data_IF_854450507570
#
_entry.id   IF_854450507570
#
_cell.length_a   1.000
_cell.length_b   1.000
_cell.length_c   1.000
_cell.angle_alpha   90.00
_cell.angle_beta   90.00
_cell.angle_gamma   90.00
#
_symmetry.space_group_name_H-M   'P 1'
#
loop_
_entity.id
_entity.type
_entity.pdbx_description
1 polymer ?
#
# COMPACT_ATOMS: atom_id res chain seq x y z
N UNK A 1 14.32 -14.66 22.40
CA UNK A 1 13.83 -13.29 22.99
C UNK A 1 12.94 -12.79 22.24
N UNK A 2 11.45 -12.78 22.46
CA UNK A 2 10.06 -12.04 22.07
C UNK A 2 10.53 -10.77 22.13
N UNK A 3 10.57 -10.08 21.16
CA UNK A 3 10.89 -8.39 21.03
C UNK A 3 9.08 -7.81 21.88
N UNK A 4 9.87 -7.38 22.38
CA UNK A 4 8.63 -6.32 23.18
C UNK A 4 6.99 -5.69 22.08
N UNK A 5 6.07 -5.54 21.98
CA UNK A 5 5.28 -5.32 21.35
C UNK A 5 5.51 -4.03 20.62
N UNK A 6 5.82 -4.03 19.52
CA UNK A 6 6.03 -2.74 18.47
C UNK A 6 4.24 -2.25 19.06
N UNK A 7 4.02 -0.69 19.39
CA UNK A 7 2.62 -0.43 19.66
C UNK A 7 3.13 0.66 17.73
N UNK A 8 1.88 -0.39 17.20
CA UNK A 8 1.42 0.45 16.03
C UNK A 8 0.70 1.42 15.87
N UNK A 9 1.52 3.21 15.87
CA UNK A 9 0.40 3.82 15.86
C UNK A 9 0.00 4.24 14.36
N UNK A 10 -0.73 4.81 14.43
CA UNK A 10 -2.34 4.82 13.00
C UNK A 10 -3.05 5.99 13.07
N UNK A 11 -3.43 6.54 12.29
CA UNK A 11 -4.19 7.55 12.27
C UNK A 11 -6.04 6.77 12.26
N UNK A 12 -6.11 6.00 12.00
CA UNK A 12 -7.17 4.93 12.59
C UNK A 12 -7.15 3.90 13.12
N UNK A 13 -7.76 3.00 13.72
CA UNK A 13 -7.77 1.66 14.45
C UNK A 13 -8.07 0.69 13.54
N UNK A 14 -8.48 1.00 12.54
CA UNK A 14 -8.38 -0.36 10.96
C UNK A 14 -7.29 -0.45 10.58
N UNK A 15 -6.50 0.13 10.62
CA UNK A 15 -4.93 0.41 9.72
C UNK A 15 -3.76 -0.52 10.91
N UNK A 16 -3.91 -0.47 12.39
CA UNK A 16 -3.97 -0.72 12.93
C UNK A 16 -4.06 -2.12 13.30
N UNK A 17 -5.27 -2.80 13.49
CA UNK A 17 -5.50 -4.08 13.09
C UNK A 17 -4.95 -5.14 11.90
N UNK A 18 -5.19 -4.24 11.00
CA UNK A 18 -4.51 -4.78 9.65
C UNK A 18 -2.92 -5.08 9.59
N UNK A 19 -2.62 -4.01 10.29
CA UNK A 19 -1.36 -4.17 10.51
C UNK A 19 -0.96 -5.65 11.19
N UNK A 20 -1.68 -5.32 12.78
CA UNK A 20 -1.12 -6.67 13.44
C UNK A 20 -1.60 -7.78 12.99
N UNK A 21 -2.91 -8.16 12.20
CA UNK A 21 -3.07 -8.96 11.54
C UNK A 21 -2.08 -9.66 10.57
N UNK A 22 -1.35 -8.90 9.54
CA UNK A 22 0.37 -9.10 9.14
C UNK A 22 0.62 -9.63 10.28
N UNK A 23 0.85 -9.11 10.90
CA UNK A 23 2.47 -9.72 11.96
C UNK A 23 2.03 -11.18 12.45
N UNK A 24 0.90 -11.16 12.61
CA UNK A 24 0.19 -12.61 13.41
C UNK A 24 0.50 -13.89 11.98
N UNK A 25 0.57 -13.28 10.45
CA UNK A 25 0.63 -14.08 9.44
C UNK A 25 2.49 -13.99 9.37
N UNK A 26 3.17 -13.65 10.20
CA UNK A 26 4.44 -13.25 10.04
C UNK A 26 5.52 -12.58 9.45
N UNK A 27 4.62 -11.36 8.61
CA UNK A 27 4.82 -10.27 8.36
C UNK A 27 4.91 -9.46 9.32
N UNK A 28 6.16 -8.87 9.65
CA UNK A 28 6.67 -7.71 10.88
C UNK A 28 6.93 -6.68 10.12
N UNK A 29 6.40 -5.50 10.36
CA UNK A 29 6.90 -3.87 10.03
C UNK A 29 8.01 -3.29 11.06
N UNK A 30 9.51 -3.24 10.78
CA UNK A 30 10.31 -3.47 10.92
C UNK A 30 10.26 -1.68 11.84
N UNK A 31 10.80 -1.14 10.48
CA UNK A 31 11.16 0.30 10.72
C UNK A 31 10.39 1.13 8.84
N UNK A 32 9.86 2.23 9.54
CA UNK A 32 9.04 3.23 8.99
C UNK A 32 9.37 4.30 9.00
N UNK A 33 9.52 5.60 7.97
CA UNK A 33 9.97 6.87 7.98
C UNK A 33 9.33 7.51 6.91
N UNK A 34 9.24 8.41 6.80
CA UNK A 34 8.17 9.68 5.53
C UNK A 34 8.37 9.15 3.97
N UNK A 35 9.85 8.34 4.09
CA UNK A 35 10.12 8.17 2.62
C UNK A 35 10.78 6.27 2.11
N UNK A 36 10.84 5.64 3.61
CA UNK A 36 11.04 4.57 3.54
C UNK A 36 10.71 3.64 4.65
N UNK A 37 10.60 2.18 4.49
CA UNK A 37 9.99 1.44 4.81
C UNK A 37 10.16 -0.08 4.97
N UNK A 38 10.42 -0.68 6.07
CA UNK A 38 11.27 -2.49 5.70
C UNK A 38 10.43 -3.03 6.86
N UNK A 39 10.04 -4.17 6.36
CA UNK A 39 9.18 -5.59 6.56
C UNK A 39 9.90 -6.78 6.03
N UNK A 40 9.86 -7.28 7.02
CA UNK A 40 10.53 -9.33 7.26
C UNK A 40 9.24 -9.94 7.28
N UNK A 41 9.36 -11.03 6.21
CA UNK A 41 8.74 -12.25 5.97
C UNK A 41 9.52 -13.06 6.45
N UNK A 42 8.57 -13.73 7.57
CA UNK A 42 8.84 -15.50 8.06
C UNK A 42 10.02 -15.42 9.30
N UNK A 43 9.68 -14.01 9.93
CA UNK A 43 10.45 -13.77 11.24
C UNK A 43 11.93 -13.27 11.03
N UNK A 44 12.65 -14.04 10.30
CA UNK A 44 13.94 -13.23 9.99
C UNK A 44 14.53 -13.33 8.29
N UNK A 45 13.67 -14.30 7.61
CA UNK A 45 14.75 -14.52 6.41
C UNK A 45 15.09 -13.88 5.51
N UNK A 46 14.31 -12.73 5.08
CA UNK A 46 14.28 -12.05 4.15
C UNK A 46 13.84 -10.17 4.39
N UNK A 47 14.39 -9.65 4.09
CA UNK A 47 14.47 -8.16 4.36
C UNK A 47 13.90 -6.96 3.28
N UNK A 48 12.46 -6.52 3.30
CA UNK A 48 11.72 -6.04 2.02
C UNK A 48 12.05 -4.54 2.00
N UNK A 49 13.04 -3.53 1.31
CA UNK A 49 13.02 -1.93 1.61
C UNK A 49 12.11 -1.62 0.32
N UNK A 50 11.19 -0.62 1.18
CA UNK A 50 10.94 -0.42 -0.03
C UNK A 50 10.69 1.47 0.32
N UNK A 51 11.17 2.45 -0.44
CA UNK A 51 10.84 3.79 -1.01
C UNK A 51 9.20 4.41 -1.17
N UNK A 52 9.08 5.09 -0.63
CA UNK A 52 7.27 6.13 -1.05
C UNK A 52 7.81 7.11 -1.56
N UNK A 53 7.80 7.09 -3.26
CA UNK A 53 7.76 7.83 -4.00
C UNK A 53 6.90 9.34 -3.61
N UNK A 54 5.76 8.71 -3.40
CA UNK A 54 4.22 9.60 -3.40
C UNK A 54 3.37 8.86 -2.93
N UNK A 55 2.78 9.81 -1.50
CA UNK A 55 1.58 9.25 -0.78
C UNK A 55 0.33 10.23 -0.96
N UNK A 56 -0.86 9.88 -1.61
CA UNK A 56 -2.09 10.06 -1.09
C UNK A 56 -2.87 9.94 0.02
N UNK A 57 -3.08 11.41 0.54
CA UNK A 57 -3.75 10.90 2.28
C UNK A 57 -5.16 10.50 1.86
N UNK A 58 -5.87 10.25 3.06
CA UNK A 58 -7.24 9.75 2.67
C UNK A 58 -8.03 11.00 2.16
N UNK A 59 -8.91 11.05 1.69
CA UNK A 59 -10.03 12.17 1.34
C UNK A 59 -11.58 11.15 1.13
N UNK A 60 -11.88 12.38 2.05
CA UNK A 60 -13.69 11.77 2.49
C UNK A 60 -14.64 11.98 1.52
N UNK A 61 -13.98 12.73 0.20
CA UNK A 61 -14.38 12.91 -1.06
C UNK A 61 -14.27 11.44 -1.60
N UNK A 62 -13.42 11.22 -1.87
CA UNK A 62 -12.60 9.99 -2.92
C UNK A 62 -12.72 8.33 -1.89
N UNK A 63 -12.93 8.59 -0.80
CA UNK A 63 -13.14 7.56 0.54
C UNK A 63 -12.15 6.27 -0.22
N UNK A 64 -11.03 7.01 -0.58
CA UNK A 64 -9.54 6.43 -0.62
C UNK A 64 -8.06 6.75 -0.13
N UNK A 65 -7.26 6.06 -0.40
CA UNK A 65 -5.84 6.21 0.17
C UNK A 65 -4.65 5.40 -1.40
N UNK A 66 -3.74 6.15 -1.55
CA UNK A 66 -3.10 5.41 -2.17
C UNK A 66 -1.39 5.74 -1.93
N UNK A 67 -0.87 4.71 -2.25
CA UNK A 67 0.66 5.15 -2.41
C UNK A 67 1.15 4.46 -3.09
N UNK A 68 3.23 5.12 -3.81
CA UNK A 68 3.50 5.10 -4.66
C UNK A 68 4.78 4.59 -4.03
N UNK A 69 5.33 3.46 -4.23
CA UNK A 69 6.27 2.25 -3.90
C UNK A 69 7.09 2.64 -4.51
N UNK A 70 8.48 2.01 -3.94
CA UNK A 70 9.44 1.41 -4.88
C UNK A 70 10.20 0.66 -4.00
N UNK A 71 10.09 -0.56 -4.86
CA UNK A 71 10.32 -2.03 -3.93
C UNK A 71 11.72 -2.04 -4.17
N UNK A 72 12.87 -2.24 -3.88
CA UNK A 72 14.10 -2.55 -4.15
C UNK A 72 14.30 -4.25 -3.55
N UNK A 73 14.66 -5.04 -4.57
CA UNK A 73 14.86 -6.48 -4.31
C UNK A 73 16.04 -6.82 -4.86
N UNK A 74 16.86 -6.68 -4.08
CA UNK A 74 18.79 -6.94 -4.17
C UNK A 74 19.25 -7.83 -3.23
N UNK A 75 19.63 -9.16 -3.67
CA UNK A 75 20.64 -9.63 -2.80
C UNK A 75 22.19 -9.13 -3.11
N UNK A 76 22.63 -8.08 -1.85
CA UNK A 76 23.99 -7.56 -1.87
C UNK A 76 25.29 -8.65 -2.28
N UNK A 77 24.72 -9.12 -3.69
CA UNK A 77 26.04 -9.66 -4.47
C UNK A 77 25.82 -9.43 -5.66
N UNK A 78 26.74 -8.35 -6.40
CA UNK A 78 26.85 -7.98 -8.16
C UNK A 78 25.88 -7.60 -8.60
N UNK A 79 24.67 -8.28 -8.69
CA UNK A 79 23.96 -8.22 -9.62
C UNK A 79 22.95 -6.82 -9.40
N UNK A 80 22.90 -5.99 -10.63
CA UNK A 80 21.61 -5.07 -11.21
C UNK A 80 20.48 -4.80 -9.73
N UNK A 81 20.44 -4.38 -8.37
CA UNK A 81 19.10 -4.01 -8.48
C UNK A 81 18.17 -3.90 -8.83
N UNK A 82 17.00 -4.86 -8.83
CA UNK A 82 15.39 -4.38 -9.46
C UNK A 82 15.60 -3.97 -8.88
N UNK A 83 14.59 -3.10 -9.28
CA UNK A 83 13.49 -1.63 -8.98
C UNK A 83 12.21 -1.93 -9.38
N UNK A 84 10.97 -2.46 -8.53
CA UNK A 84 9.92 -2.67 -9.31
C UNK A 84 9.19 -1.15 -8.67
N UNK A 85 8.62 -0.25 -9.12
CA UNK A 85 7.13 0.47 -8.80
C UNK A 85 6.41 -0.01 -8.41
N UNK A 86 5.58 -0.01 -7.37
CA UNK A 86 3.95 -0.07 -7.35
C UNK A 86 3.28 1.10 -6.84
N UNK A 87 2.02 0.57 -7.33
CA UNK A 87 1.09 1.75 -7.07
C UNK A 87 0.16 0.90 -6.17
N UNK A 88 -0.33 1.31 -5.19
CA UNK A 88 -1.08 0.26 -3.92
C UNK A 88 -2.53 1.16 -3.82
N UNK A 89 -3.48 1.36 -3.61
CA UNK A 89 -4.78 1.97 -3.14
C UNK A 89 -5.61 1.35 -2.59
N UNK A 90 -5.99 1.50 -1.29
CA UNK A 90 -7.04 1.23 -0.74
C UNK A 90 -8.15 2.34 -0.36
N UNK A 91 -9.44 1.21 -1.07
CA UNK A 91 -10.52 2.38 -0.82
C UNK A 91 -12.18 1.48 0.06
N UNK A 92 -13.07 2.02 -0.15
CA UNK A 92 -14.35 1.17 -0.24
C UNK A 92 -14.46 0.90 -1.42
N UNK A 93 -15.61 -0.41 -1.25
CA UNK A 93 -16.14 -0.94 -2.44
C UNK A 93 -16.62 -0.46 -3.43
N UNK A 94 -17.54 0.70 -3.36
CA UNK A 94 -18.37 1.02 -4.16
C UNK A 94 -17.41 2.21 -5.43
N UNK A 95 -16.40 2.63 -4.19
CA UNK A 95 -15.44 3.86 -5.38
C UNK A 95 -14.03 3.07 -5.84
N UNK A 96 -13.73 1.82 -5.39
CA UNK A 96 -12.73 0.72 -5.74
C UNK A 96 -13.38 0.07 -7.13
N UNK A 97 -14.81 -0.30 -7.33
CA UNK A 97 -15.41 -0.54 -8.02
C UNK A 97 -15.27 0.34 -9.35
N UNK A 98 -15.36 1.75 -9.30
CA UNK A 98 -14.91 1.99 -10.50
C UNK A 98 -13.42 2.21 -11.01
N UNK A 99 -12.41 1.80 -10.24
CA UNK A 99 -11.66 2.12 -10.57
C UNK A 99 -10.65 0.82 -11.03
N UNK A 100 -11.19 -0.11 -10.47
CA UNK A 100 -10.69 -1.48 -11.07
C UNK A 100 -11.31 -1.89 -12.02
N UNK A 101 -11.19 -2.76 -12.67
CA UNK A 101 -11.68 -4.02 -13.80
C UNK A 101 -12.83 -4.07 -13.71
N UNK A 102 -13.87 -3.74 -14.01
CA UNK A 102 -14.94 -4.57 -13.22
C UNK A 102 -15.21 -6.34 -13.28
N UNK A 103 -15.77 -6.36 -11.94
CA UNK A 103 -15.17 -8.27 -11.68
C UNK A 103 -16.46 -8.28 -10.96
N UNK A 104 -17.60 -9.33 -11.52
CA UNK A 104 -18.67 -9.81 -10.91
C UNK A 104 -18.62 -10.17 -9.37
N UNK A 105 -16.97 -10.86 -9.51
CA UNK A 105 -16.79 -11.82 -8.04
C UNK A 105 -16.25 -10.78 -6.91
N UNK A 106 -15.81 -9.51 -7.26
CA UNK A 106 -15.50 -8.43 -6.18
C UNK A 106 -16.93 -7.94 -5.57
N UNK A 107 -17.94 -7.66 -6.86
CA UNK A 107 -19.14 -7.07 -5.99
C UNK A 107 -19.87 -8.05 -5.14
N UNK A 108 -20.01 -9.48 -5.64
CA UNK A 108 -20.73 -10.41 -5.10
C UNK A 108 -20.00 -10.76 -3.80
N UNK A 109 -18.54 -10.32 -3.59
CA UNK A 109 -17.59 -11.08 -2.08
C UNK A 109 -18.01 -10.12 -1.27
N UNK A 110 -17.74 -8.14 -1.69
CA UNK A 110 -18.37 -7.54 -1.09
C UNK A 110 -19.82 -7.36 -0.15
N UNK A 111 -20.80 -7.46 -1.04
CA UNK A 111 -22.39 -7.79 -0.97
C UNK A 111 -21.98 -9.05 0.14
N UNK A 112 -21.95 -9.86 0.19
CA UNK A 112 -22.15 -10.92 1.56
C UNK A 112 -21.40 -10.49 2.69
N UNK A 113 -19.80 -10.20 2.76
CA UNK A 113 -19.16 -9.72 3.70
C UNK A 113 -19.67 -8.33 4.55
N UNK A 114 -20.56 -7.48 3.37
CA UNK A 114 -21.69 -6.76 4.42
C UNK A 114 -22.68 -6.73 4.96
N UNK A 115 -23.34 -7.82 4.05
CA UNK A 115 -24.69 -8.38 5.15
C UNK A 115 -24.23 -9.56 6.03
N UNK A 116 -23.05 -10.03 6.25
CA UNK A 116 -22.79 -10.04 7.47
C UNK A 116 -22.39 -9.27 8.42
N UNK A 117 -22.28 -7.74 7.78
CA UNK A 117 -22.35 -6.54 8.95
C UNK A 117 -21.10 -6.06 9.13
N UNK A 118 -19.95 -6.83 8.34
CA UNK A 118 -19.16 -6.55 8.43
C UNK A 118 -18.13 -5.31 7.63
N UNK A 119 -17.23 -4.55 7.92
CA UNK A 119 -16.62 -3.57 7.12
C UNK A 119 -15.77 -4.04 5.89
N UNK A 120 -15.94 -3.32 4.44
CA UNK A 120 -15.21 -3.76 3.07
C UNK A 120 -14.35 -3.17 2.75
N UNK A 121 -13.11 -3.14 2.81
CA UNK A 121 -11.78 -2.23 2.15
C UNK A 121 -11.67 -3.03 1.49
N UNK A 122 -11.29 -2.60 0.04
CA UNK A 122 -10.54 -3.44 -1.27
C UNK A 122 -9.41 -2.70 -1.59
N UNK A 123 -8.45 -3.59 -2.12
CA UNK A 123 -7.14 -3.07 -1.87
C UNK A 123 -6.91 -3.72 -3.21
N UNK A 124 -6.14 -2.59 -4.37
CA UNK A 124 -5.75 -2.63 -5.65
C UNK A 124 -4.55 -2.11 -5.77
N UNK A 125 -3.43 -3.04 -6.33
CA UNK A 125 -2.09 -2.89 -6.78
C UNK A 125 -1.85 -2.97 -8.34
N UNK A 126 -1.11 -2.02 -8.94
CA UNK A 126 -0.62 -2.01 -10.17
C UNK A 126 0.87 -2.22 -10.17
N UNK A 127 1.39 -2.61 -11.00
CA UNK A 127 3.06 -2.34 -11.16
C UNK A 127 3.10 -1.36 -12.28
N UNK A 128 4.04 -0.04 -12.17
CA UNK A 128 4.02 0.64 -13.05
C UNK A 128 5.43 0.61 -13.51
N UNK A 129 5.56 1.03 -14.86
CA UNK A 129 6.97 1.18 -15.46
C UNK A 129 7.39 2.74 -15.17
N UNK A 130 8.94 2.68 -15.36
CA UNK A 130 9.15 3.77 -15.13
C UNK A 130 9.21 4.86 -15.81
N UNK A 131 8.74 4.89 -16.99
CA UNK A 131 8.08 5.75 -17.88
C UNK A 131 6.86 6.46 -17.49
N UNK A 132 5.72 5.18 -17.32
CA UNK A 132 4.53 5.93 -16.49
C UNK A 132 4.65 6.52 -15.22
N UNK A 133 5.36 6.19 -14.23
CA UNK A 133 5.98 7.29 -13.25
C UNK A 133 6.46 8.60 -13.80
N UNK A 134 6.83 8.27 -14.36
CA UNK A 134 7.99 9.63 -14.57
C UNK A 134 7.08 10.72 -15.74
N UNK A 135 6.19 10.31 -16.17
CA UNK A 135 5.19 11.04 -17.26
C UNK A 135 4.14 12.12 -15.94
N UNK A 136 3.82 10.40 -14.92
CA UNK A 136 2.35 10.93 -13.74
C UNK A 136 3.45 12.05 -13.70
N UNK A 137 4.79 11.76 -12.54
CA UNK A 137 5.26 12.84 -11.86
C UNK A 137 5.38 14.29 -12.04
N UNK A 138 5.25 14.61 -13.55
CA UNK A 138 5.54 15.68 -14.30
C UNK A 138 4.15 16.49 -14.61
N UNK A 139 2.80 15.98 -14.57
CA UNK A 139 2.06 16.30 -14.70
C UNK A 139 1.31 16.53 -13.80
N UNK A 140 1.74 15.70 -12.47
CA UNK A 140 0.98 15.99 -11.40
C UNK A 140 2.17 17.59 -10.63
N UNK A 141 3.09 17.60 -10.89
CA UNK A 141 3.74 18.42 -10.37
C UNK A 141 3.51 19.86 -11.10
N UNK A 142 2.88 19.75 -12.81
CA UNK A 142 1.95 21.13 -12.95
C UNK A 142 1.03 21.06 -13.08
N UNK A 143 0.38 20.06 -12.22
CA UNK A 143 -1.03 20.31 -11.71
C UNK A 143 -1.21 21.25 -10.52
N UNK A 144 -0.09 20.72 -9.41
CA UNK A 144 0.26 21.68 -8.28
C UNK A 144 0.76 23.11 -8.45
N UNK A 145 1.31 23.18 -9.24
CA UNK A 145 2.28 24.27 -9.55
C UNK A 145 0.71 25.28 -9.83
N UNK A 146 -0.65 24.59 -10.70
CA UNK A 146 -1.49 25.63 -11.12
C UNK A 146 -2.26 25.94 -10.41
N UNK A 147 -2.43 25.31 -9.23
CA UNK A 147 -3.23 25.52 -8.23
C UNK A 147 -2.78 26.79 -6.92
N UNK A 148 -1.39 27.42 -7.02
CA UNK A 148 -1.08 28.39 -6.72
C UNK A 148 -1.34 29.68 -6.75
#
# INVERSE_FOLDING_TARGET
MMSEPTDYQAFSPDEVALVKLCRSLGGALTYRDLTSMAFTVGGVAQLHTYTAVKMFPFSSEGKCMGIIVCERTGNCSGGKAQKTVKFSMKGGDAKMASVIRRSDWLNECCQGVAQMGLRTLVFAIRTLSEDMLNIFLRQYEAAMSNTR
#
